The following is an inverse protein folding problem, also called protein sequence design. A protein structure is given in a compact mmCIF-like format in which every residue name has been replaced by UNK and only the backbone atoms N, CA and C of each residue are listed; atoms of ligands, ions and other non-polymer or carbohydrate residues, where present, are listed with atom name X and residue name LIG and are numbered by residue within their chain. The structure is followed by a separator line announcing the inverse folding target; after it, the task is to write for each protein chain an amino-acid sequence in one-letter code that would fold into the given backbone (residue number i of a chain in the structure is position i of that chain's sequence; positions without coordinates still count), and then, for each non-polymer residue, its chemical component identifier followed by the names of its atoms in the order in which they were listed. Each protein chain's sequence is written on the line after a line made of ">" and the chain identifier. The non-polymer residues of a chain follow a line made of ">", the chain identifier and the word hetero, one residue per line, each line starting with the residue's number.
data_IF_591477865342
#
_entry.id   IF_591477865342
#
_cell.length_a   1.000
_cell.length_b   1.000
_cell.length_c   1.000
_cell.angle_alpha   90.00
_cell.angle_beta   90.00
_cell.angle_gamma   90.00
#
_symmetry.space_group_name_H-M   'P 1'
#
loop_
_entity.id
_entity.type
_entity.pdbx_description
1 polymer ?
#
# COMPACT_ATOMS: atom_id res chain seq x y z
N UNK A 1 8.24 -3.38 5.61
CA UNK A 1 9.85 -3.58 6.04
C UNK A 1 10.24 -3.76 7.72
N UNK A 2 9.21 -2.66 8.24
CA UNK A 2 9.58 -3.24 10.27
C UNK A 2 8.93 -4.50 10.40
N UNK A 3 8.18 -5.29 9.86
CA UNK A 3 7.58 -6.67 10.09
C UNK A 3 8.55 -7.77 9.68
N UNK A 4 9.35 -7.20 8.48
CA UNK A 4 10.23 -8.59 8.27
C UNK A 4 11.52 -8.18 8.77
N UNK A 5 12.16 -6.90 9.42
CA UNK A 5 13.67 -6.77 10.24
C UNK A 5 13.02 -7.37 11.73
N UNK A 6 11.75 -7.26 12.42
CA UNK A 6 10.96 -8.00 13.41
C UNK A 6 11.31 -9.47 13.41
N UNK A 7 10.94 -10.03 12.50
CA UNK A 7 11.31 -11.24 11.87
C UNK A 7 12.56 -11.88 12.04
N UNK A 8 13.47 -11.35 11.35
CA UNK A 8 15.05 -11.49 11.17
C UNK A 8 15.42 -11.64 12.56
N UNK A 9 14.83 -10.33 12.99
CA UNK A 9 15.43 -10.51 14.49
C UNK A 9 15.53 -11.24 15.64
N UNK A 10 14.31 -11.68 15.73
CA UNK A 10 13.51 -12.89 16.12
C UNK A 10 14.64 -14.26 15.53
N UNK A 11 15.08 -14.45 14.39
CA UNK A 11 15.34 -15.62 13.79
C UNK A 11 17.01 -15.77 14.08
N UNK A 12 17.25 -14.36 14.78
CA UNK A 12 19.01 -14.39 14.95
C UNK A 12 20.11 -13.86 14.30
N UNK A 13 19.67 -13.33 12.95
CA UNK A 13 20.24 -12.91 11.73
C UNK A 13 20.41 -11.84 12.07
N UNK A 14 20.80 -10.71 13.12
CA UNK A 14 20.87 -9.30 13.62
C UNK A 14 21.53 -8.44 12.52
N UNK A 15 22.58 -8.82 11.52
CA UNK A 15 23.49 -8.55 10.94
C UNK A 15 22.92 -8.07 9.40
N UNK A 16 21.91 -9.35 9.26
CA UNK A 16 21.61 -9.36 7.99
C UNK A 16 20.10 -8.31 8.17
N UNK A 17 19.52 -8.33 8.84
CA UNK A 17 18.15 -7.29 9.29
C UNK A 17 18.84 -5.87 9.67
N UNK A 18 20.37 -5.31 9.81
CA UNK A 18 20.65 -3.79 9.93
C UNK A 18 21.47 -3.47 8.31
N UNK A 19 21.75 -4.36 7.81
CA UNK A 19 22.29 -4.58 6.36
C UNK A 19 21.89 -4.34 5.31
N UNK A 20 20.20 -5.39 5.43
CA UNK A 20 19.62 -4.99 4.05
C UNK A 20 18.73 -4.02 4.31
N UNK A 21 17.33 -3.99 5.59
CA UNK A 21 16.82 -3.35 5.74
C UNK A 21 17.34 -2.03 6.10
N UNK A 22 18.35 -1.76 7.02
CA UNK A 22 18.90 -0.69 7.35
C UNK A 22 19.10 0.18 5.98
N UNK A 23 20.04 -0.43 5.24
CA UNK A 23 20.41 0.43 3.84
C UNK A 23 19.06 0.55 3.43
N UNK A 24 18.14 -0.02 3.15
CA UNK A 24 16.78 0.59 2.53
C UNK A 24 16.13 2.11 2.87
N UNK A 25 16.40 1.51 4.43
CA UNK A 25 15.74 3.32 5.21
C UNK A 25 16.55 4.11 5.17
N UNK A 26 18.00 4.06 4.48
CA UNK A 26 18.71 5.09 4.50
C UNK A 26 18.80 5.53 2.90
N UNK A 27 18.64 5.15 2.17
CA UNK A 27 17.97 5.27 0.85
C UNK A 27 16.82 6.11 1.17
N UNK A 28 15.67 5.16 1.35
CA UNK A 28 14.61 5.79 1.67
C UNK A 28 14.50 7.54 2.54
N UNK A 29 15.40 7.78 2.99
CA UNK A 29 15.64 8.78 3.94
C UNK A 29 16.37 10.22 3.22
N UNK A 30 17.38 9.11 2.49
CA UNK A 30 17.86 9.83 1.00
C UNK A 30 17.33 10.94 0.48
N UNK A 31 16.23 10.16 -0.22
CA UNK A 31 15.18 10.66 -1.54
C UNK A 31 14.53 11.33 -0.67
N UNK A 32 13.64 11.24 0.84
CA UNK A 32 13.26 12.30 1.10
C UNK A 32 14.03 13.72 1.61
N UNK A 33 15.32 13.26 2.00
CA UNK A 33 16.12 14.80 1.78
C UNK A 33 16.43 15.62 1.01
N UNK A 34 17.06 14.55 -0.35
CA UNK A 34 16.59 15.04 -1.01
C UNK A 34 15.51 16.09 -2.34
N UNK A 35 14.61 15.52 -1.69
CA UNK A 35 12.65 16.09 -2.22
C UNK A 35 12.76 17.50 -1.43
N UNK A 36 13.53 17.55 0.22
CA UNK A 36 13.69 18.74 0.53
C UNK A 36 14.32 19.99 0.29
N UNK A 37 14.94 19.25 -1.00
CA UNK A 37 16.43 20.22 -1.26
C UNK A 37 17.57 20.76 -0.68
N UNK A 38 17.38 19.28 0.84
CA UNK A 38 19.33 19.56 1.23
C UNK A 38 19.98 19.38 0.48
N UNK A 39 21.05 19.82 0.46
CA UNK A 39 22.35 19.17 -0.38
C UNK A 39 22.55 18.05 -0.19
N UNK A 40 23.19 17.88 1.39
CA UNK A 40 23.12 16.19 1.76
C UNK A 40 22.09 15.10 1.32
N UNK A 41 21.16 15.27 1.19
CA UNK A 41 20.27 14.45 0.67
C UNK A 41 21.18 13.46 -0.34
N UNK A 42 21.40 13.86 -1.70
CA UNK A 42 22.41 13.22 -2.66
C UNK A 42 23.50 12.09 -1.73
N UNK A 43 23.92 12.72 -1.25
CA UNK A 43 25.41 11.64 -0.55
C UNK A 43 25.05 10.87 -0.03
N UNK A 44 23.87 10.60 0.85
CA UNK A 44 23.10 9.84 1.82
C UNK A 44 22.44 8.75 0.71
N UNK A 45 22.00 9.34 -0.51
CA UNK A 45 21.11 8.17 -1.28
C UNK A 45 22.56 7.50 -2.22
N UNK A 46 23.52 7.86 -2.60
CA UNK A 46 24.75 7.42 -2.78
C UNK A 46 25.30 6.58 -1.66
N UNK A 47 25.14 7.08 -0.71
CA UNK A 47 26.01 6.08 0.39
C UNK A 47 25.08 4.74 1.27
N UNK A 48 23.73 5.16 1.12
CA UNK A 48 22.69 3.96 0.95
C UNK A 48 22.81 2.98 -0.30
N UNK A 49 23.11 3.35 -1.61
CA UNK A 49 22.92 2.52 -2.37
C UNK A 49 23.78 1.91 -2.49
N UNK A 50 25.42 2.19 -2.40
CA UNK A 50 27.14 1.78 -2.22
C UNK A 50 26.88 1.01 -1.10
N UNK A 51 25.95 0.85 0.00
CA UNK A 51 26.06 0.06 1.23
C UNK A 51 24.62 -1.17 0.62
N UNK A 52 23.88 -1.09 -0.04
CA UNK A 52 23.17 -1.93 -0.58
C UNK A 52 23.83 -2.98 -1.33
N UNK A 53 24.77 -2.27 -2.26
CA UNK A 53 25.26 -3.21 -3.20
C UNK A 53 26.71 -3.89 -2.94
N UNK A 54 27.37 -3.45 -1.66
CA UNK A 54 28.09 -4.00 -1.03
C UNK A 54 27.79 -4.97 -0.26
N UNK A 55 26.65 -4.89 0.24
CA UNK A 55 26.61 -5.73 1.39
C UNK A 55 25.08 -6.92 0.84
N UNK A 56 24.25 -6.61 -0.02
CA UNK A 56 24.02 -7.62 -1.25
C UNK A 56 24.30 -8.69 -1.45
N UNK A 57 25.78 -8.99 -1.47
CA UNK A 57 25.90 -10.02 -2.19
C UNK A 57 26.41 -11.20 -1.16
N UNK A 58 26.36 -10.37 -0.10
CA UNK A 58 27.02 -11.42 0.97
C UNK A 58 27.08 -12.69 1.29
N UNK A 59 26.05 -13.79 0.84
CA UNK A 59 26.05 -15.09 1.03
C UNK A 59 26.48 -15.74 -0.48
N UNK A 60 26.94 -15.03 -0.99
CA UNK A 60 27.44 -15.50 -2.15
C UNK A 60 29.23 -16.10 -2.19
N UNK A 61 29.69 -16.68 -2.57
CA UNK A 61 31.07 -17.84 -2.59
C UNK A 61 32.16 -16.78 -3.81
N UNK A 62 30.97 -16.69 -4.87
CA UNK A 62 32.24 -16.14 -5.77
C UNK A 62 31.70 -14.73 -5.96
N UNK A 63 32.80 -14.21 -6.37
CA UNK A 63 33.07 -12.11 -6.73
C UNK A 63 31.85 -11.39 -7.78
N UNK A 64 31.84 -12.58 -8.68
CA UNK A 64 30.41 -11.99 -9.72
C UNK A 64 29.01 -12.47 -9.54
N UNK A 65 29.15 -13.01 -8.37
CA UNK A 65 28.01 -13.48 -7.47
C UNK A 65 27.23 -12.20 -6.48
N UNK A 66 28.56 -11.54 -6.18
CA UNK A 66 28.36 -10.65 -5.22
C UNK A 66 27.89 -9.03 -5.85
N UNK A 67 28.35 -9.22 -6.98
CA UNK A 67 28.17 -8.21 -7.77
C UNK A 67 26.31 -8.33 -8.90
N UNK A 68 26.19 -9.07 -9.03
CA UNK A 68 25.05 -9.85 -9.57
C UNK A 68 23.90 -9.76 -8.34
N UNK A 69 24.12 -9.91 -7.00
CA UNK A 69 23.53 -10.07 -6.03
C UNK A 69 23.29 -8.57 -5.25
N UNK A 70 24.33 -7.77 -5.24
CA UNK A 70 23.83 -6.43 -5.26
C UNK A 70 23.08 -5.54 -6.57
N UNK A 71 23.45 -5.97 -7.69
CA UNK A 71 22.22 -5.45 -8.81
C UNK A 71 20.63 -6.03 -8.37
N UNK A 72 21.26 -7.35 -8.24
CA UNK A 72 19.51 -7.60 -7.08
C UNK A 72 18.73 -6.95 -6.57
N UNK A 73 19.45 -6.56 -5.38
CA UNK A 73 19.24 -5.68 -4.77
C UNK A 73 18.65 -4.81 -4.83
N UNK A 74 18.94 -3.85 -5.86
CA UNK A 74 18.69 -2.71 -6.63
C UNK A 74 17.40 -2.97 -7.08
N UNK A 75 17.28 -4.06 -8.19
CA UNK A 75 15.94 -4.42 -8.79
C UNK A 75 14.73 -4.31 -7.20
N UNK A 76 14.64 -4.42 -5.94
CA UNK A 76 14.28 -4.66 -5.48
C UNK A 76 13.37 -2.63 -5.16
N UNK A 77 14.15 -1.36 -5.72
CA UNK A 77 13.48 -0.45 -6.25
C UNK A 77 12.13 -0.37 -6.98
N UNK A 78 12.25 -1.21 -7.98
CA UNK A 78 11.14 -1.78 -8.77
C UNK A 78 9.51 -2.32 -8.14
N UNK A 79 9.98 -3.09 -7.27
CA UNK A 79 9.18 -3.45 -6.11
C UNK A 79 8.56 -2.39 -5.36
N UNK A 80 9.36 -1.73 -4.52
CA UNK A 80 8.86 -0.37 -3.72
C UNK A 80 8.46 0.44 -4.78
N UNK A 81 8.85 1.26 -6.12
CA UNK A 81 7.75 1.70 -6.76
C UNK A 81 6.84 1.12 -7.28
N UNK A 82 6.31 -0.38 -7.54
CA UNK A 82 5.61 -0.83 -7.98
C UNK A 82 4.19 -0.72 -7.23
N UNK A 83 4.36 -0.35 -5.20
CA UNK A 83 4.06 -0.62 -4.12
C UNK A 83 3.39 0.83 -4.00
N UNK A 84 4.28 1.98 -4.36
CA UNK A 84 4.15 3.00 -4.65
C UNK A 84 2.73 3.86 -5.40
N UNK A 85 3.11 3.15 -6.94
CA UNK A 85 1.75 3.65 -7.87
C UNK A 85 0.96 2.44 -7.17
N UNK A 86 0.64 1.76 -6.66
CA UNK A 86 -0.15 0.75 -5.82
C UNK A 86 -1.20 1.43 -5.22
N UNK A 87 -0.54 1.88 -4.33
CA UNK A 87 -0.70 3.13 -3.52
C UNK A 87 -1.70 4.18 -3.92
N UNK A 88 -1.11 4.96 -5.44
CA UNK A 88 -1.37 6.09 -6.11
C UNK A 88 -2.78 6.25 -5.93
N UNK A 89 -3.35 4.56 -6.85
CA UNK A 89 -4.68 4.62 -7.23
C UNK A 89 -5.61 5.09 -5.71
N UNK A 90 -5.86 5.13 -4.60
CA UNK A 90 -6.09 5.56 -3.84
C UNK A 90 -6.24 6.59 -3.81
N UNK A 91 -5.38 7.57 -4.07
CA UNK A 91 -5.14 8.90 -4.33
C UNK A 91 -6.37 9.01 -5.77
N UNK A 92 -6.29 8.53 -6.93
CA UNK A 92 -6.70 8.93 -8.33
C UNK A 92 -8.10 8.43 -7.77
N UNK A 93 -8.92 7.45 -7.01
CA UNK A 93 -10.29 7.46 -7.12
C UNK A 93 -10.33 8.68 -6.03
N UNK A 94 -10.14 9.03 -5.15
CA UNK A 94 -10.46 10.40 -4.60
C UNK A 94 -10.25 11.82 -5.46
N UNK A 95 -9.58 11.54 -6.35
CA UNK A 95 -9.73 12.87 -7.15
C UNK A 95 -10.60 12.89 -8.29
N UNK A 96 -10.74 11.37 -8.73
CA UNK A 96 -12.14 10.96 -9.65
C UNK A 96 -13.44 11.62 -8.94
N UNK A 97 -13.31 10.57 -7.89
CA UNK A 97 -14.96 11.09 -7.57
C UNK A 97 -15.03 12.83 -7.12
N UNK A 98 -14.07 13.88 -6.82
CA UNK A 98 -13.75 15.31 -6.81
C UNK A 98 -14.45 15.74 -7.81
N UNK A 99 -13.81 15.22 -9.09
CA UNK A 99 -13.94 16.13 -10.10
C UNK A 99 -15.55 15.34 -10.96
N UNK A 100 -15.94 14.34 -10.50
CA UNK A 100 -17.31 13.88 -11.39
C UNK A 100 -18.65 14.81 -9.91
N UNK A 101 -18.03 15.08 -8.94
CA UNK A 101 -18.94 15.89 -8.01
C UNK A 101 -18.47 17.34 -8.66
N UNK A 102 -17.61 17.62 -8.92
CA UNK A 102 -17.77 19.08 -9.64
C UNK A 102 -18.45 19.03 -10.94
N UNK A 103 -18.47 18.21 -11.96
CA UNK A 103 -18.92 18.44 -12.82
C UNK A 103 -20.37 18.10 -12.76
N UNK A 104 -20.69 17.51 -11.67
CA UNK A 104 -22.53 17.41 -11.07
C UNK A 104 -22.76 18.75 -10.55
N UNK A 105 -22.28 19.93 -10.27
CA UNK A 105 -22.46 20.72 -9.83
C UNK A 105 -22.50 21.76 -11.40
N UNK A 106 -21.54 21.79 -11.83
CA UNK A 106 -21.63 22.47 -13.20
C UNK A 106 -23.16 22.08 -13.98
N UNK A 107 -23.48 21.03 -14.35
CA UNK A 107 -24.50 20.43 -14.65
C UNK A 107 -25.95 21.03 -13.79
N UNK A 108 -25.29 21.01 -12.75
CA UNK A 108 -26.63 21.98 -11.77
C UNK A 108 -27.10 23.35 -12.35
N UNK A 109 -25.90 24.02 -12.51
CA UNK A 109 -25.80 24.99 -12.01
C UNK A 109 -26.10 25.93 -13.55
N UNK A 110 -26.36 25.21 -14.83
CA UNK A 110 -26.28 25.51 -15.91
C UNK A 110 -28.18 25.44 -16.14
N UNK A 111 -29.00 25.34 -14.99
CA UNK A 111 -30.55 25.08 -14.92
C UNK A 111 -30.93 26.17 -15.20
N UNK A 112 -30.06 27.15 -14.77
CA UNK A 112 -30.42 28.90 -14.73
C UNK A 112 -30.73 29.26 -13.25
N UNK A 113 -31.20 31.19 -13.24
CA UNK A 113 -31.78 31.37 -11.97
C UNK A 113 -32.93 31.69 -12.07
N UNK A 114 -33.79 30.75 -12.51
CA UNK A 114 -35.47 30.92 -12.26
C UNK A 114 -36.12 29.40 -11.36
N UNK A 115 -37.23 29.62 -10.77
CA UNK A 115 -37.54 28.80 -10.04
C UNK A 115 -37.59 27.32 -10.71
N UNK A 116 -38.00 27.33 -11.58
CA UNK A 116 -37.37 25.78 -12.66
C UNK A 116 -36.09 25.71 -12.55
N UNK A 117 -35.03 26.56 -12.23
CA UNK A 117 -33.71 26.10 -12.50
C UNK A 117 -33.00 25.54 -11.71
N UNK A 118 -33.47 26.21 -10.18
CA UNK A 118 -33.90 25.92 -8.46
C UNK A 118 -34.13 24.38 -8.39
N UNK A 119 -34.92 24.03 -9.11
CA UNK A 119 -36.21 22.55 -9.27
C UNK A 119 -34.74 21.65 -9.71
N UNK A 120 -34.84 21.99 -11.02
CA UNK A 120 -33.47 21.07 -11.71
C UNK A 120 -32.63 20.93 -10.88
N UNK A 121 -31.82 22.03 -10.65
CA UNK A 121 -30.52 22.31 -9.63
C UNK A 121 -30.77 21.14 -8.21
N UNK A 122 -31.39 21.19 -8.00
CA UNK A 122 -32.02 20.37 -6.44
C UNK A 122 -32.15 18.59 -6.69
N UNK A 123 -32.52 18.23 -7.86
CA UNK A 123 -33.15 17.31 -8.65
C UNK A 123 -31.23 16.52 -9.00
N UNK A 124 -30.87 17.36 -10.02
CA UNK A 124 -29.96 16.79 -10.49
C UNK A 124 -28.64 17.06 -9.19
N UNK A 125 -28.65 17.87 -8.19
CA UNK A 125 -27.88 17.70 -7.47
C UNK A 125 -27.93 16.66 -6.26
N UNK A 126 -28.92 16.07 -5.71
CA UNK A 126 -29.67 14.92 -5.24
C UNK A 126 -29.19 13.70 -5.85
N UNK A 127 -29.47 13.31 -6.99
CA UNK A 127 -29.39 12.39 -7.86
C UNK A 127 -27.85 11.82 -8.51
N UNK A 128 -27.34 13.25 -8.81
CA UNK A 128 -25.64 13.17 -8.77
C UNK A 128 -24.82 12.94 -7.71
N UNK A 129 -25.10 13.78 -6.62
CA UNK A 129 -24.26 13.30 -5.24
C UNK A 129 -24.69 12.14 -4.95
N UNK A 130 -25.65 11.50 -4.86
CA UNK A 130 -26.28 10.21 -4.78
C UNK A 130 -25.03 9.13 -5.35
N UNK A 131 -25.51 9.30 -6.49
CA UNK A 131 -24.51 8.58 -7.42
C UNK A 131 -22.89 8.68 -7.50
N UNK A 132 -22.54 9.64 -7.21
CA UNK A 132 -21.14 10.12 -6.88
C UNK A 132 -20.55 9.06 -5.94
N UNK A 133 -21.33 9.31 -4.16
CA UNK A 133 -21.21 8.87 -3.34
C UNK A 133 -21.35 6.96 -3.45
N UNK A 134 -22.03 6.68 -4.26
CA UNK A 134 -22.38 5.15 -4.85
C UNK A 134 -20.95 4.87 -5.31
N UNK A 135 -20.70 5.35 -5.80
CA UNK A 135 -19.92 4.50 -7.35
C UNK A 135 -18.25 4.72 -6.46
N UNK A 136 -18.02 6.30 -5.78
CA UNK A 136 -17.20 6.17 -5.17
C UNK A 136 -16.89 5.51 -3.26
N UNK A 137 -18.11 5.05 -3.57
CA UNK A 137 -17.93 4.22 -2.26
C UNK A 137 -17.58 3.22 -2.70
N UNK A 138 -18.33 2.28 -3.63
CA UNK A 138 -18.38 0.52 -3.85
C UNK A 138 -16.75 0.97 -4.68
N UNK A 139 -16.23 2.11 -5.38
CA UNK A 139 -14.39 1.83 -5.91
C UNK A 139 -13.73 1.58 -4.85
N UNK A 140 -13.93 2.87 -3.39
CA UNK A 140 -12.36 2.70 -2.35
C UNK A 140 -12.31 1.18 -2.01
N UNK A 141 -14.26 0.32 -1.76
CA UNK A 141 -14.31 -0.70 -0.84
C UNK A 141 -12.89 -1.63 -2.15
N UNK A 142 -13.88 -1.86 -3.03
CA UNK A 142 -12.96 -2.65 -3.98
C UNK A 142 -11.13 -2.33 -4.18
N UNK A 143 -10.90 -1.24 -4.27
CA UNK A 143 -9.62 -1.00 -4.78
C UNK A 143 -9.08 -1.32 -3.01
N UNK A 144 -9.50 -0.70 -1.99
CA UNK A 144 -8.31 -1.34 -0.67
C UNK A 144 -8.64 -2.52 -0.16
N UNK A 145 -9.98 -3.68 -0.98
CA UNK A 145 -9.54 -4.68 -0.52
C UNK A 145 -8.43 -5.59 -1.35
N UNK A 146 -8.10 -4.69 -2.66
CA UNK A 146 -7.24 -5.36 -3.73
C UNK A 146 -5.77 -4.87 -2.94
N UNK A 147 -5.25 -3.96 -2.74
CA UNK A 147 -4.43 -3.21 -1.46
C UNK A 147 -3.93 -4.55 -0.81
N UNK A 148 -4.85 -4.70 0.00
CA UNK A 148 -4.57 -5.71 1.54
C UNK A 148 -4.30 -6.85 0.93
N UNK A 149 -5.04 -7.84 0.04
CA UNK A 149 -5.50 -9.13 -0.32
C UNK A 149 -3.89 -9.22 -1.07
N UNK A 150 -2.97 -8.00 -1.96
CA UNK A 150 -2.33 -8.52 -3.39
C UNK A 150 -1.10 -7.58 -2.43
N UNK A 151 -0.89 -6.79 -2.14
CA UNK A 151 0.09 -5.78 -1.67
C UNK A 151 0.59 -5.79 -0.22
N UNK A 152 -0.31 -5.79 0.69
CA UNK A 152 0.10 -6.38 1.93
C UNK A 152 0.21 -7.91 2.40
N UNK A 153 -0.83 -8.60 1.90
CA UNK A 153 -0.57 -9.96 2.54
C UNK A 153 0.26 -10.64 1.68
N UNK A 154 0.75 -10.26 0.43
CA UNK A 154 1.53 -11.16 -0.30
C UNK A 154 3.25 -10.62 0.23
N UNK A 155 3.09 -9.89 1.13
CA UNK A 155 4.64 -9.47 2.10
C UNK A 155 5.20 -10.42 2.93
N UNK A 156 4.05 -10.77 3.80
CA UNK A 156 4.12 -11.16 4.71
C UNK A 156 3.32 -12.72 5.24
N UNK A 157 2.46 -12.82 4.38
CA UNK A 157 1.61 -14.26 3.88
C UNK A 157 2.61 -15.34 3.78
N UNK A 158 3.20 -16.65 4.54
CA UNK A 158 3.24 -17.66 3.42
C UNK A 158 2.14 -18.27 4.05
N UNK A 159 2.01 -19.11 2.46
CA UNK A 159 0.32 -20.06 2.44
C UNK A 159 1.14 -21.46 3.05
N UNK A 160 0.07 -22.32 3.49
CA UNK A 160 0.25 -23.66 3.82
C UNK A 160 0.54 -23.94 5.28
N UNK A 161 -0.18 -22.87 6.12
CA UNK A 161 -0.60 -23.00 7.54
C UNK A 161 -1.88 -24.75 7.91
N UNK A 162 -1.94 -25.58 8.48
CA UNK A 162 -2.80 -25.61 8.65
C UNK A 162 -4.07 -25.34 9.12
N UNK A 163 -5.30 -25.32 9.23
CA UNK A 163 -6.09 -25.02 9.72
C UNK A 163 -6.47 -25.29 11.06
N UNK A 164 -6.34 -25.36 11.93
CA UNK A 164 -6.87 -25.19 13.34
C UNK A 164 -8.17 -26.15 13.59
N UNK A 165 -8.55 -27.11 13.58
CA UNK A 165 -9.07 -28.19 13.40
C UNK A 165 -10.13 -28.40 14.85
N UNK A 166 -10.39 -27.51 15.60
CA UNK A 166 -10.68 -27.57 17.27
C UNK A 166 -11.69 -29.26 17.21
N UNK A 167 -11.43 -29.96 18.29
CA UNK A 167 -12.27 -30.81 18.62
C UNK A 167 -13.89 -30.58 18.86
N UNK A 168 -14.74 -30.95 18.15
CA UNK A 168 -15.93 -30.10 18.35
C UNK A 168 -17.00 -31.67 18.29
N UNK A 169 -17.95 -31.40 19.33
CA UNK A 169 -18.59 -32.91 18.89
C UNK A 169 -19.48 -32.64 17.62
N UNK A 170 -19.80 -34.11 17.34
CA UNK A 170 -20.79 -33.62 15.93
C UNK A 170 -22.32 -33.53 16.15
N UNK A 171 -23.15 -32.79 16.88
CA UNK A 171 -24.54 -32.63 17.46
C UNK A 171 -25.05 -31.48 16.60
N UNK A 172 -26.45 -32.47 15.67
CA UNK A 172 -27.37 -31.56 14.84
C UNK A 172 -27.92 -30.80 16.00
N UNK A 173 -28.31 -30.92 17.09
CA UNK A 173 -29.20 -29.93 18.19
C UNK A 173 -28.24 -29.80 19.40
N UNK A 174 -27.83 -28.08 19.33
CA UNK A 174 -26.99 -27.32 20.11
C UNK A 174 -28.24 -26.85 20.91
N UNK A 175 -28.72 -27.09 22.08
CA UNK A 175 -29.72 -26.27 23.00
C UNK A 175 -28.32 -25.29 24.17
N UNK A 176 -28.04 -24.20 23.71
CA UNK A 176 -27.94 -23.28 24.17
C UNK A 176 -28.38 -23.03 24.96
N UNK A 177 -28.38 -23.31 27.05
CA UNK A 177 -28.95 -23.30 27.95
C UNK A 177 -28.01 -21.42 28.67
N UNK A 178 -28.76 -20.52 27.91
CA UNK A 178 -28.50 -19.46 28.78
C UNK A 178 -27.93 -19.78 30.47
N UNK A 179 -26.96 -19.86 31.51
CA UNK A 179 -26.98 -19.62 32.55
C UNK A 179 -26.58 -18.26 32.81
N UNK A 180 -27.76 -17.85 33.54
CA UNK A 180 -28.17 -16.67 33.85
C UNK A 180 -27.25 -15.90 35.18
#
# INVERSE_FOLDING_TARGET
>A
MALAAYRMIRQGHLLDAIFDVGSWYLVFAGIGLYALKVPVGLYVIIAGALLLVLTGGRNSPNLFGKITGGLGSLYGITGYLSDVLSYARIMALGLSGAVIGQVMNQLGAMGGNGFLGLILFMVVFILGHTFNLAISLLGAYVHTSRLQYIEFFGKFFEGGGRAFRPLVNNTNYVTIIKED
#
